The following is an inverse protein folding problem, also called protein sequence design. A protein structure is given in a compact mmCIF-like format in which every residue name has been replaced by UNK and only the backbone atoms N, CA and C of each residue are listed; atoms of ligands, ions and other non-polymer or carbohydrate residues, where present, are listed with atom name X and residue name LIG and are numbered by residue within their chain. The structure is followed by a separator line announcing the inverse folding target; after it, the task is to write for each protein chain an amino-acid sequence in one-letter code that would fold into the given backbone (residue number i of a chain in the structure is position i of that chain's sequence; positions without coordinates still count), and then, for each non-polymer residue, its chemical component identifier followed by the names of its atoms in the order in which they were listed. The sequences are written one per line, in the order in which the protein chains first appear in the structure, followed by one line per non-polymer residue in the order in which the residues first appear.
data_IF_143009686394
#
_entry.id   IF_143009686394
#
_cell.length_a   1.000
_cell.length_b   1.000
_cell.length_c   1.000
_cell.angle_alpha   90.00
_cell.angle_beta   90.00
_cell.angle_gamma   90.00
#
_symmetry.space_group_name_H-M   'P 1'
#
loop_
_entity.id
_entity.type
_entity.pdbx_description
1 polymer ?
#
# COMPACT_ATOMS: atom_id res chain seq x y z
N UNK A 1 32.43 24.03 15.30
CA UNK A 1 31.22 24.81 14.37
C UNK A 1 30.96 23.59 13.61
N UNK A 2 30.80 21.91 13.91
CA UNK A 2 30.66 21.27 12.67
C UNK A 2 29.39 20.78 12.18
N UNK A 3 28.67 21.01 11.29
CA UNK A 3 27.31 20.78 10.73
C UNK A 3 27.67 19.27 10.10
N UNK A 4 26.99 18.00 11.24
CA UNK A 4 27.55 16.91 10.18
C UNK A 4 25.68 16.84 9.55
N UNK A 5 25.94 16.73 8.07
CA UNK A 5 24.68 16.57 7.39
C UNK A 5 24.28 15.10 7.51
N UNK A 6 23.09 14.66 8.61
CA UNK A 6 22.44 13.05 8.92
C UNK A 6 21.16 13.35 8.14
N UNK A 7 21.35 12.75 6.92
CA UNK A 7 19.95 12.40 6.25
C UNK A 7 18.60 13.19 6.03
N UNK A 8 17.89 13.60 5.15
CA UNK A 8 17.34 14.46 4.96
C UNK A 8 15.25 13.92 5.39
N UNK A 9 15.24 13.56 6.38
CA UNK A 9 14.10 13.07 7.16
C UNK A 9 13.40 14.56 7.46
N UNK A 10 12.21 14.58 6.10
CA UNK A 10 11.21 15.59 6.43
C UNK A 10 10.63 16.04 8.19
N UNK A 11 11.16 16.64 8.73
CA UNK A 11 10.90 16.89 10.13
C UNK A 11 9.51 17.29 9.68
N UNK A 12 8.51 16.29 10.64
CA UNK A 12 7.16 16.01 11.05
C UNK A 12 7.55 17.47 12.18
N UNK A 13 6.72 18.06 12.12
CA UNK A 13 6.81 19.42 12.88
C UNK A 13 5.90 18.88 14.46
N UNK A 14 5.77 18.55 15.00
CA UNK A 14 4.96 18.08 16.16
C UNK A 14 4.99 19.27 17.12
N UNK A 15 3.53 19.52 16.83
CA UNK A 15 3.00 21.06 17.21
C UNK A 15 2.11 20.30 18.84
N UNK A 16 2.92 20.29 19.68
CA UNK A 16 2.20 19.99 21.37
C UNK A 16 1.05 21.10 21.55
N UNK A 17 -0.43 21.00 21.00
CA UNK A 17 -1.09 21.39 20.93
C UNK A 17 -2.20 21.59 22.97
N UNK A 18 -1.63 20.46 23.69
CA UNK A 18 -1.67 19.74 24.55
C UNK A 18 -3.55 19.35 24.41
N UNK A 19 -3.50 17.92 24.52
CA UNK A 19 -4.33 17.05 24.43
C UNK A 19 -4.30 15.93 23.30
N UNK A 20 -3.50 15.05 22.53
CA UNK A 20 -3.51 14.29 21.64
C UNK A 20 -2.10 15.22 20.54
N UNK A 21 -0.94 14.26 20.36
CA UNK A 21 -0.21 14.95 19.61
C UNK A 21 -0.58 14.52 17.77
N UNK A 22 -1.38 15.51 16.95
CA UNK A 22 -2.05 15.69 15.89
C UNK A 22 -1.03 15.95 14.82
N UNK A 23 -0.59 14.89 14.24
CA UNK A 23 0.61 15.11 13.11
C UNK A 23 -0.02 16.03 12.23
N UNK A 24 -0.17 17.34 11.66
CA UNK A 24 -0.44 18.19 11.23
C UNK A 24 0.26 18.06 10.33
N UNK A 25 -0.43 17.51 8.82
CA UNK A 25 0.21 17.83 7.46
C UNK A 25 -0.23 19.49 7.17
N UNK A 26 0.60 19.99 7.50
CA UNK A 26 0.32 21.70 6.72
C UNK A 26 0.51 21.51 5.23
N UNK A 27 0.10 21.48 5.09
CA UNK A 27 -0.28 21.59 3.55
C UNK A 27 0.26 21.26 2.33
N UNK A 28 0.52 19.58 2.86
CA UNK A 28 1.08 17.97 2.29
C UNK A 28 -0.08 17.59 2.23
N UNK A 29 -0.85 17.07 0.94
CA UNK A 29 -1.77 15.59 0.53
C UNK A 29 -1.23 14.65 1.17
N UNK A 30 -1.54 13.68 1.77
CA UNK A 30 -1.17 11.97 2.06
C UNK A 30 -0.92 11.74 0.30
N UNK A 31 0.11 11.24 0.68
CA UNK A 31 0.26 9.61 -0.87
C UNK A 31 0.29 8.46 0.04
N UNK A 32 0.03 8.13 -1.29
CA UNK A 32 -0.72 6.28 -1.21
C UNK A 32 0.23 5.79 -2.29
N UNK A 33 1.00 5.02 -2.46
CA UNK A 33 1.32 4.10 -3.13
C UNK A 33 0.35 2.98 -3.76
N UNK A 34 -0.30 2.39 -4.22
CA UNK A 34 -1.01 1.69 -4.77
C UNK A 34 -0.16 0.82 -5.66
N UNK A 35 0.17 -0.61 -5.36
CA UNK A 35 1.09 -1.51 -6.30
C UNK A 35 0.37 -2.63 -6.38
N UNK A 36 0.20 -3.00 -7.81
CA UNK A 36 -0.21 -4.27 -7.80
C UNK A 36 0.87 -5.18 -8.34
N UNK A 37 0.80 -6.21 -8.30
CA UNK A 37 2.08 -7.04 -8.61
C UNK A 37 1.46 -8.19 -10.21
N UNK A 38 2.24 -8.96 -10.26
CA UNK A 38 2.35 -10.11 -11.74
C UNK A 38 0.54 -10.12 -12.34
N UNK A 39 0.51 -10.46 -13.14
CA UNK A 39 -1.30 -10.69 -13.86
C UNK A 39 -2.50 -10.22 -12.97
N UNK A 40 -1.89 -9.23 -12.47
CA UNK A 40 -3.72 -8.22 -12.22
C UNK A 40 -3.80 -7.45 -13.28
N UNK A 41 -2.67 -6.70 -14.16
CA UNK A 41 -3.09 -6.29 -15.21
C UNK A 41 -4.26 -6.70 -16.42
N UNK A 42 -4.23 -8.32 -15.87
CA UNK A 42 -4.98 -9.33 -16.67
C UNK A 42 -6.56 -9.27 -16.18
N UNK A 43 -6.75 -8.40 -14.95
CA UNK A 43 -8.22 -8.33 -14.46
C UNK A 43 -9.37 -8.20 -15.00
N UNK A 44 -10.63 -8.59 -15.04
CA UNK A 44 -11.78 -8.40 -15.80
C UNK A 44 -12.16 -9.39 -17.25
N UNK A 45 -10.49 -9.90 -17.38
CA UNK A 45 -10.45 -11.02 -18.56
C UNK A 45 -9.86 -12.39 -17.87
N UNK A 46 -9.69 -12.50 -16.79
CA UNK A 46 -9.19 -13.78 -15.85
C UNK A 46 -10.25 -14.56 -14.99
N UNK A 47 -10.18 -15.85 -14.81
CA UNK A 47 -11.10 -16.30 -14.31
C UNK A 47 -12.43 -15.07 -13.15
N UNK A 48 -13.48 -14.67 -13.74
CA UNK A 48 -13.99 -13.93 -13.10
C UNK A 48 -14.93 -14.65 -11.55
N UNK A 49 -14.95 -15.54 -11.65
CA UNK A 49 -15.26 -16.26 -10.59
C UNK A 49 -14.90 -16.23 -8.95
N UNK A 50 -13.41 -16.15 -9.19
CA UNK A 50 -12.84 -15.96 -8.30
C UNK A 50 -11.91 -14.54 -8.21
N UNK A 51 -11.85 -13.59 -9.07
CA UNK A 51 -11.46 -11.96 -9.20
C UNK A 51 -12.61 -11.28 -9.09
N UNK A 52 -13.45 -11.63 -9.86
CA UNK A 52 -14.63 -10.76 -10.44
C UNK A 52 -14.21 -10.00 -12.06
N UNK A 53 -15.49 -9.15 -12.58
CA UNK A 53 -15.47 -8.95 -13.43
C UNK A 53 -14.79 -7.40 -13.99
N UNK A 54 -14.21 -7.02 -12.94
CA UNK A 54 -13.48 -5.32 -12.91
C UNK A 54 -12.56 -5.60 -13.48
N UNK A 55 -11.69 -4.62 -14.42
CA UNK A 55 -10.75 -4.38 -14.63
C UNK A 55 -9.63 -3.79 -13.79
N UNK A 56 -8.67 -3.90 -13.68
CA UNK A 56 -7.70 -3.04 -12.73
C UNK A 56 -7.65 -1.68 -12.92
N UNK A 57 -7.81 -1.40 -14.19
CA UNK A 57 -7.82 0.35 -14.08
C UNK A 57 -9.13 0.58 -13.83
N UNK A 58 -9.94 0.21 -13.92
CA UNK A 58 -11.44 0.67 -13.06
C UNK A 58 -11.57 0.33 -11.75
N UNK A 59 -10.51 -0.13 -10.79
CA UNK A 59 -10.51 -0.69 -9.91
C UNK A 59 -9.41 0.50 -9.12
N UNK A 60 -8.71 1.01 -9.73
CA UNK A 60 -7.41 1.90 -9.59
C UNK A 60 -8.33 3.40 -9.35
N UNK A 61 -9.39 3.41 -10.95
CA UNK A 61 -9.95 4.73 -10.48
C UNK A 61 -10.85 5.13 -9.33
N UNK A 62 -11.49 3.62 -9.13
CA UNK A 62 -11.82 4.04 -7.77
C UNK A 62 -11.42 3.93 -6.90
N UNK A 63 -10.31 3.61 -6.31
CA UNK A 63 -9.26 3.93 -5.51
C UNK A 63 -9.08 5.48 -5.47
N UNK A 64 -8.51 5.69 -6.39
CA UNK A 64 -7.93 7.24 -6.89
C UNK A 64 -9.16 8.13 -6.45
N UNK A 65 -10.42 8.06 -6.91
CA UNK A 65 -11.38 8.49 -6.40
C UNK A 65 -11.80 9.11 -5.25
N UNK A 66 -11.44 7.46 -4.66
CA UNK A 66 -11.71 7.31 -2.96
C UNK A 66 -10.92 8.32 -1.93
N UNK A 67 -9.85 8.38 -2.62
CA UNK A 67 -8.43 8.87 -2.01
C UNK A 67 -8.78 10.56 -2.33
N UNK A 68 -9.59 10.97 -2.83
CA UNK A 68 -9.88 12.59 -3.21
C UNK A 68 -10.71 12.69 -2.17
N UNK A 69 -11.86 11.91 -1.90
CA UNK A 69 -12.84 11.83 -1.02
C UNK A 69 -11.81 12.30 0.46
N UNK A 70 -11.24 11.40 0.92
CA UNK A 70 -10.28 11.47 1.83
C UNK A 70 -8.90 12.59 2.14
N UNK A 71 -9.23 13.36 1.29
CA UNK A 71 -7.79 13.94 0.91
C UNK A 71 -6.66 13.93 0.84
N UNK A 72 -6.08 12.46 0.24
CA UNK A 72 -5.11 11.40 -0.12
C UNK A 72 -5.02 11.37 -1.51
N UNK A 73 -3.99 11.24 -2.19
CA UNK A 73 -3.14 11.36 -3.66
C UNK A 73 -2.97 9.81 -3.55
N UNK A 74 -3.47 9.04 -4.46
CA UNK A 74 -3.32 7.77 -4.86
C UNK A 74 -2.40 7.55 -5.94
N UNK A 75 -1.24 7.22 -6.07
CA UNK A 75 -0.43 7.18 -7.17
C UNK A 75 -0.05 5.37 -7.57
N UNK A 76 -0.59 4.92 -8.70
CA UNK A 76 -1.10 3.45 -9.10
C UNK A 76 0.39 2.82 -10.14
N UNK A 77 0.41 1.94 -9.81
CA UNK A 77 1.62 1.42 -10.05
C UNK A 77 1.74 -0.38 -10.51
N UNK A 78 1.58 -0.71 -11.44
CA UNK A 78 1.44 -2.29 -11.55
C UNK A 78 3.04 -2.51 -12.41
N UNK A 79 3.62 -3.75 -11.83
CA UNK A 79 4.26 -4.32 -13.01
C UNK A 79 4.12 -6.30 -12.90
N UNK A 80 4.47 -6.90 -14.13
CA UNK A 80 4.83 -8.31 -13.81
C UNK A 80 6.11 -8.79 -13.49
N UNK A 81 7.06 -8.14 -13.18
CA UNK A 81 8.36 -8.06 -12.83
C UNK A 81 8.48 -7.37 -11.24
N UNK A 82 9.26 -8.38 -10.42
CA UNK A 82 9.51 -7.89 -8.92
C UNK A 82 10.68 -7.03 -9.01
N UNK A 83 11.57 -6.91 -10.01
CA UNK A 83 12.37 -6.17 -9.85
C UNK A 83 12.08 -4.81 -10.04
N UNK A 84 10.97 -4.67 -11.23
CA UNK A 84 10.78 -2.93 -11.42
C UNK A 84 9.73 -2.66 -10.20
N UNK A 85 8.74 -3.93 -9.43
CA UNK A 85 7.99 -3.26 -8.24
C UNK A 85 9.12 -2.85 -7.26
N UNK A 86 10.18 -3.49 -7.15
CA UNK A 86 11.10 -2.66 -5.99
C UNK A 86 11.44 -1.55 -6.29
N UNK A 87 12.12 -1.46 -7.83
CA UNK A 87 12.84 -0.01 -8.37
C UNK A 87 11.86 1.20 -8.00
N UNK A 88 10.47 0.97 -8.59
CA UNK A 88 9.48 1.63 -8.13
C UNK A 88 9.37 2.15 -6.51
N UNK A 89 9.41 1.11 -6.16
CA UNK A 89 9.03 1.40 -4.35
C UNK A 89 10.45 2.60 -4.08
N UNK A 90 11.25 2.04 -3.98
CA UNK A 90 12.88 2.91 -3.40
C UNK A 90 12.60 4.02 -4.00
N UNK A 91 12.16 4.35 -5.39
CA UNK A 91 12.49 5.33 -6.26
C UNK A 91 11.12 6.37 -5.42
N UNK A 92 9.75 5.82 -5.26
CA UNK A 92 8.71 6.26 -4.44
C UNK A 92 8.66 6.42 -3.02
N UNK A 93 9.64 6.01 -2.51
CA UNK A 93 9.51 5.83 -0.53
C UNK A 93 9.74 7.47 -0.53
N UNK A 94 10.15 8.66 -0.85
CA UNK A 94 10.83 9.51 0.15
C UNK A 94 9.64 10.49 -0.13
N UNK A 95 8.63 10.15 -0.71
CA UNK A 95 7.38 11.48 -0.90
C UNK A 95 5.76 10.79 -0.60
N UNK A 96 6.21 9.25 -0.27
CA UNK A 96 5.08 8.58 -0.11
C UNK A 96 4.92 8.65 1.38
N UNK A 97 3.98 8.53 2.33
CA UNK A 97 3.39 8.44 3.36
C UNK A 97 3.15 6.89 3.51
N UNK A 98 2.26 6.06 2.98
CA UNK A 98 1.68 4.66 3.19
C UNK A 98 1.70 3.74 1.58
N UNK A 99 1.55 2.73 1.70
CA UNK A 99 1.54 1.92 0.63
C UNK A 99 0.80 0.49 1.08
N UNK A 100 -0.35 0.56 -0.11
CA UNK A 100 -1.27 -0.70 -0.09
C UNK A 100 -0.61 -1.53 -1.01
N UNK A 101 -0.55 -2.61 -0.98
CA UNK A 101 0.15 -3.84 -1.92
C UNK A 101 -0.29 -4.98 -2.53
N UNK A 102 -1.01 -5.12 -3.32
CA UNK A 102 -1.47 -6.73 -4.12
C UNK A 102 -0.49 -7.19 -4.72
N UNK A 103 0.83 -8.15 -3.91
CA UNK A 103 1.64 -8.49 -4.66
C UNK A 103 1.14 -9.48 -5.46
N UNK A 104 0.12 -10.17 -5.46
CA UNK A 104 -0.28 -11.24 -6.79
C UNK A 104 0.34 -12.32 -5.97
N UNK A 105 1.25 -13.05 -6.61
CA UNK A 105 1.67 -14.46 -6.48
C UNK A 105 3.13 -14.23 -5.73
N UNK A 106 3.78 -12.76 -6.08
CA UNK A 106 4.98 -12.63 -5.15
C UNK A 106 4.81 -12.35 -3.58
N UNK A 107 3.59 -11.92 -3.46
CA UNK A 107 3.31 -12.34 -1.74
C UNK A 107 3.35 -13.36 -1.23
N UNK A 108 3.45 -14.30 -1.89
CA UNK A 108 3.85 -15.67 -1.20
C UNK A 108 5.06 -16.39 -1.28
N UNK A 109 6.40 -15.96 -2.08
CA UNK A 109 7.43 -16.26 -2.56
C UNK A 109 8.49 -15.05 -2.78
N UNK A 110 7.91 -13.93 -3.04
CA UNK A 110 9.00 -12.34 -2.94
C UNK A 110 9.63 -11.69 -1.95
N UNK A 111 11.17 -12.03 -1.27
CA UNK A 111 11.69 -11.79 -1.11
C UNK A 111 12.17 -10.51 -1.04
N UNK A 112 12.20 -10.58 -2.46
CA UNK A 112 13.01 -8.89 -2.59
C UNK A 112 12.08 -7.99 -2.47
N UNK A 113 11.20 -8.19 -2.70
CA UNK A 113 9.22 -7.41 -2.54
C UNK A 113 9.54 -7.46 -0.91
N UNK A 114 9.63 -8.26 0.27
CA UNK A 114 9.22 -8.00 1.73
C UNK A 114 10.16 -6.86 1.74
N UNK A 115 11.64 -7.30 1.55
CA UNK A 115 12.75 -6.26 1.95
C UNK A 115 12.59 -4.70 1.81
N UNK A 116 12.56 -4.60 0.49
CA UNK A 116 12.23 -3.49 -0.42
C UNK A 116 11.36 -2.86 0.24
N UNK A 117 9.85 -3.62 0.79
CA UNK A 117 8.64 -2.94 1.64
C UNK A 117 9.31 -2.45 3.30
N UNK A 118 10.22 -3.73 4.21
CA UNK A 118 10.60 -2.93 5.34
C UNK A 118 11.38 -2.08 4.95
N UNK A 119 12.31 -1.48 3.81
CA UNK A 119 13.25 -0.42 4.24
C UNK A 119 12.67 0.79 3.44
N UNK A 120 11.74 0.97 3.46
CA UNK A 120 10.84 2.23 3.38
C UNK A 120 10.45 2.80 4.39
N UNK A 121 10.30 1.61 5.73
CA UNK A 121 9.69 2.53 7.15
C UNK A 121 8.11 3.01 6.99
N UNK A 122 7.63 2.78 5.98
CA UNK A 122 6.49 3.30 5.64
C UNK A 122 4.81 2.14 6.14
N UNK A 123 4.06 2.91 6.46
CA UNK A 123 3.15 1.59 6.81
C UNK A 123 2.81 0.93 5.52
N UNK A 124 2.53 -0.25 6.02
CA UNK A 124 1.93 -0.87 4.53
C UNK A 124 0.60 -1.88 4.63
N UNK A 125 -0.18 -2.02 3.89
CA UNK A 125 -1.56 -2.64 3.71
C UNK A 125 -1.31 -3.63 3.05
N UNK A 126 -1.98 -5.14 3.32
CA UNK A 126 -1.76 -6.11 1.86
C UNK A 126 -2.87 -6.16 1.85
N UNK A 127 -3.28 -6.06 0.32
CA UNK A 127 -4.84 -6.92 -0.12
C UNK A 127 -4.38 -8.24 -0.74
N UNK A 128 -5.38 -8.99 -1.12
CA UNK A 128 -5.82 -9.84 -2.05
C UNK A 128 -7.57 -9.75 -2.05
N UNK A 129 -7.52 -9.97 -4.07
CA UNK A 129 -9.12 -9.86 -4.11
C UNK A 129 -10.15 -11.06 -3.61
N UNK A 130 -9.30 -12.24 -3.89
CA UNK A 130 -9.44 -13.85 -3.48
C UNK A 130 -9.23 -13.77 -1.96
N UNK A 131 -10.57 -14.82 -1.03
CA UNK A 131 -9.73 -15.43 0.09
C UNK A 131 -8.48 -16.69 -0.17
N UNK A 132 -7.19 -15.83 0.16
CA UNK A 132 -6.47 -17.09 0.04
C UNK A 132 -6.24 -18.11 0.89
N UNK A 133 -6.80 -17.57 2.36
CA UNK A 133 -6.64 -19.27 2.90
C UNK A 133 -7.74 -20.11 2.76
N UNK A 134 -8.63 -20.12 1.56
CA UNK A 134 -10.03 -21.00 0.97
C UNK A 134 -9.30 -21.48 -0.73
N UNK A 135 -7.71 -21.19 -0.73
CA UNK A 135 -7.62 -21.50 -2.01
C UNK A 135 -6.08 -22.62 -1.71
N UNK A 136 -5.25 -23.43 -2.22
CA UNK A 136 -4.08 -23.50 -2.23
C UNK A 136 -3.36 -23.91 -1.26
N UNK A 137 -2.81 -24.47 -0.41
CA UNK A 137 -2.32 -24.61 0.48
C UNK A 137 -1.10 -23.64 0.83
N UNK A 138 -0.07 -23.61 -0.46
CA UNK A 138 1.13 -22.62 -0.66
C UNK A 138 0.73 -20.66 -0.47
N UNK A 139 -1.05 -20.02 -0.92
CA UNK A 139 -1.58 -19.18 -0.74
C UNK A 139 -1.63 -18.53 0.43
N UNK A 140 -1.46 -19.88 1.14
CA UNK A 140 -1.93 -19.42 2.76
C UNK A 140 -0.88 -19.06 3.67
N UNK A 141 0.21 -18.77 3.50
CA UNK A 141 1.33 -18.25 4.01
C UNK A 141 1.87 -16.86 2.64
N UNK A 142 2.05 -15.86 3.62
CA UNK A 142 2.00 -14.58 2.60
C UNK A 142 3.50 -14.36 3.11
N UNK A 143 4.54 -13.79 2.58
CA UNK A 143 5.87 -13.09 2.93
C UNK A 143 5.69 -11.61 3.47
N UNK A 144 4.98 -10.65 2.84
CA UNK A 144 4.77 -9.49 2.45
C UNK A 144 3.83 -9.51 4.10
N UNK A 145 2.84 -10.52 4.55
CA UNK A 145 2.11 -9.97 5.53
C UNK A 145 2.87 -9.89 7.28
N UNK A 146 4.28 -10.39 7.16
CA UNK A 146 4.89 -10.48 8.14
C UNK A 146 5.30 -8.94 8.39
N UNK A 147 5.27 -8.09 7.32
CA UNK A 147 5.72 -6.33 7.47
C UNK A 147 4.82 -5.32 7.19
N UNK A 148 3.51 -5.95 6.72
CA UNK A 148 2.49 -5.23 6.67
C UNK A 148 1.74 -4.84 8.65
N UNK A 149 1.09 -4.16 8.19
CA UNK A 149 0.14 -3.17 9.52
C UNK A 149 -1.36 -4.40 9.17
N UNK A 150 -1.37 -4.58 8.13
CA UNK A 150 -2.42 -5.55 8.08
C UNK A 150 -2.92 -6.35 6.72
N UNK A 151 -3.77 -6.95 7.00
CA UNK A 151 -3.94 -7.60 5.62
C UNK A 151 -5.98 -8.08 5.14
N UNK A 152 -6.04 -7.65 3.86
CA UNK A 152 -7.17 -7.40 4.00
C UNK A 152 -7.51 -8.70 2.44
N UNK A 153 -8.19 -9.77 2.81
CA UNK A 153 -8.18 -10.67 1.72
C UNK A 153 -9.59 -11.29 1.77
N UNK A 154 -10.59 -11.90 0.64
CA UNK A 154 -11.38 -12.09 0.22
C UNK A 154 -12.55 -11.18 0.08
N UNK A 155 -12.31 -10.16 0.29
CA UNK A 155 -13.45 -8.75 0.00
C UNK A 155 -13.49 -8.67 -1.43
N UNK A 156 -12.92 -9.13 -2.51
CA UNK A 156 -13.24 -8.22 -3.84
C UNK A 156 -12.31 -7.28 -3.77
N UNK A 157 -12.56 -6.27 -4.95
CA UNK A 157 -12.07 -4.77 -5.21
C UNK A 157 -12.23 -3.82 -4.28
N UNK A 158 -13.09 -4.46 -3.76
CA UNK A 158 -13.56 -3.52 -2.50
C UNK A 158 -12.54 -3.21 -1.04
N UNK A 159 -11.72 -4.47 -1.31
CA UNK A 159 -10.27 -4.95 -0.42
C UNK A 159 -9.87 -3.30 -0.23
N UNK A 160 -9.45 -2.75 -1.31
CA UNK A 160 -8.74 -1.88 -1.80
C UNK A 160 -9.03 -0.16 -1.02
N UNK A 161 -10.36 0.05 -1.46
CA UNK A 161 -11.03 1.26 -0.86
C UNK A 161 -11.04 1.29 0.67
N UNK A 162 -11.52 -0.03 1.48
CA UNK A 162 -11.04 -0.76 2.78
C UNK A 162 -9.64 -0.33 3.65
N UNK A 163 -8.52 -0.75 2.82
CA UNK A 163 -7.55 -0.84 3.21
C UNK A 163 -7.09 0.82 3.04
N UNK A 164 -7.88 1.83 1.75
CA UNK A 164 -7.08 2.85 1.24
C UNK A 164 -7.79 3.68 3.01
N UNK A 165 -8.68 3.86 3.34
CA UNK A 165 -9.60 4.52 4.58
C UNK A 165 -8.73 4.17 5.85
N UNK A 166 -8.56 2.91 6.15
CA UNK A 166 -7.42 2.78 7.18
C UNK A 166 -6.55 3.51 7.24
N UNK A 167 -5.52 2.97 6.01
CA UNK A 167 -4.12 3.41 5.87
C UNK A 167 -4.32 5.20 5.87
N UNK A 168 -4.96 6.05 5.57
CA UNK A 168 -5.13 7.38 5.51
C UNK A 168 -5.53 7.66 7.15
N UNK A 169 -6.37 7.15 7.68
CA UNK A 169 -6.82 7.33 8.85
C UNK A 169 -5.32 7.07 9.85
N UNK A 170 -5.09 6.00 9.74
CA UNK A 170 -3.81 5.80 10.45
C UNK A 170 -2.45 6.35 10.57
N UNK A 171 -2.45 7.04 8.67
CA UNK A 171 -1.41 7.96 9.03
C UNK A 171 -1.94 9.62 9.80
N UNK A 172 -3.08 9.95 8.97
CA UNK A 172 -3.26 11.11 9.93
C UNK A 172 -3.77 11.39 11.20
N UNK A 173 -3.74 9.63 11.57
CA UNK A 173 -4.51 10.06 13.56
C UNK A 173 -3.50 9.22 14.65
N UNK A 174 -2.47 8.51 14.01
CA UNK A 174 -1.37 7.39 14.39
C UNK A 174 -2.54 6.23 15.12
N UNK A 175 -1.34 5.55 15.77
CA UNK A 175 -2.28 4.30 16.31
C UNK A 175 -3.00 4.53 17.30
N UNK A 176 -4.06 3.76 17.52
CA UNK A 176 -5.01 3.78 18.35
C UNK A 176 -4.60 3.45 19.80
#
# INVERSE_FOLDING_TARGET
MNLTIVGWRIMRAQVDLGNGAYNAFIGEKVRILLINGPNLNALGKRDTSIYGSKALSEIEADVIAGGKELEAEVLCFQSNSEGDIVDYIQKQTLEAHGIIINGGALSHYGLSLRDALVDTGLPVMEVHLSNIHARESWRQHSVTSSVALGVIAGLGWRGYLYALDYLVQHIMHGSE
#
